data_IF_365431401899
#
_entry.id   IF_365431401899
#
_cell.length_a   1.000
_cell.length_b   1.000
_cell.length_c   1.000
_cell.angle_alpha   90.00
_cell.angle_beta   90.00
_cell.angle_gamma   90.00
#
_symmetry.space_group_name_H-M   'P 1'
#
loop_
_entity.id
_entity.type
_entity.pdbx_description
1 polymer ?
#
# COMPACT_ATOMS: atom_id res chain seq x y z
N UNK A 1 62.07 22.97 -16.18
CA UNK A 1 60.37 22.63 -16.62
C UNK A 1 58.84 22.10 -15.61
N UNK A 2 58.74 22.98 -15.01
CA UNK A 2 58.01 23.38 -13.75
C UNK A 2 57.22 22.09 -12.88
N UNK A 3 57.39 22.01 -11.69
CA UNK A 3 56.46 20.78 -11.14
C UNK A 3 55.13 21.21 -11.20
N UNK A 4 54.23 22.64 -11.32
CA UNK A 4 53.30 23.12 -11.44
C UNK A 4 52.65 22.07 -12.61
N UNK A 5 53.36 21.75 -13.68
CA UNK A 5 52.87 20.94 -15.05
C UNK A 5 52.90 19.50 -14.90
N UNK A 6 53.58 18.93 -14.23
CA UNK A 6 53.35 18.10 -13.36
C UNK A 6 51.95 17.27 -12.65
N UNK A 7 52.17 18.54 -11.47
CA UNK A 7 50.65 18.40 -10.81
C UNK A 7 49.46 18.13 -11.44
N UNK A 8 49.10 19.39 -12.37
CA UNK A 8 48.24 19.60 -13.15
C UNK A 8 47.84 18.75 -14.21
N UNK A 9 48.49 17.69 -14.68
CA UNK A 9 48.89 16.61 -15.25
C UNK A 9 48.17 15.58 -14.59
N UNK A 10 48.46 15.11 -13.32
CA UNK A 10 48.05 14.31 -12.42
C UNK A 10 46.77 14.14 -12.31
N UNK A 11 46.21 15.70 -11.70
CA UNK A 11 44.90 16.29 -11.16
C UNK A 11 43.61 15.82 -12.42
N UNK A 12 44.32 16.29 -13.75
CA UNK A 12 43.54 15.62 -14.86
C UNK A 12 43.10 14.62 -15.18
N UNK A 13 44.27 13.54 -15.12
CA UNK A 13 43.99 12.39 -15.26
C UNK A 13 43.33 11.69 -13.84
N UNK A 14 43.35 12.09 -12.69
CA UNK A 14 42.50 11.69 -11.70
C UNK A 14 41.28 11.99 -11.80
N UNK A 15 40.95 13.31 -12.21
CA UNK A 15 39.46 13.69 -12.83
C UNK A 15 38.84 13.13 -13.67
N UNK A 16 39.22 12.70 -14.74
CA UNK A 16 39.12 11.97 -15.47
C UNK A 16 39.22 10.35 -15.56
N UNK A 17 39.74 9.58 -14.97
CA UNK A 17 39.54 8.29 -14.52
C UNK A 17 38.58 8.12 -13.39
N UNK A 18 38.21 9.28 -12.63
CA UNK A 18 37.06 9.27 -11.91
C UNK A 18 35.88 9.44 -12.80
N UNK A 19 35.66 10.16 -13.47
CA UNK A 19 34.62 10.50 -14.51
C UNK A 19 33.98 8.99 -15.14
N UNK A 20 35.14 8.61 -15.60
CA UNK A 20 35.22 6.93 -16.36
C UNK A 20 35.06 6.05 -15.47
N UNK A 21 34.79 6.01 -14.12
CA UNK A 21 34.68 4.99 -13.14
C UNK A 21 33.00 5.43 -13.43
N UNK A 22 32.88 6.58 -13.01
CA UNK A 22 31.47 6.71 -12.88
C UNK A 22 30.78 6.40 -13.87
N UNK A 23 31.16 6.87 -14.71
CA UNK A 23 30.35 6.38 -16.27
C UNK A 23 29.96 4.64 -16.83
N UNK A 24 31.32 4.06 -16.09
CA UNK A 24 31.35 2.61 -16.31
C UNK A 24 30.33 1.62 -14.74
N UNK A 25 30.35 2.49 -13.45
CA UNK A 25 29.51 2.15 -12.50
C UNK A 25 27.87 2.48 -12.71
N UNK A 26 27.78 3.88 -13.45
CA UNK A 26 26.44 3.59 -13.95
C UNK A 26 26.05 2.76 -15.38
N UNK A 27 26.67 2.24 -16.55
CA UNK A 27 25.99 1.33 -17.11
C UNK A 27 25.85 0.58 -16.56
N UNK A 28 27.09 -0.54 -15.59
CA UNK A 28 26.94 -1.92 -14.62
C UNK A 28 25.55 -1.71 -13.93
N UNK A 29 25.44 -0.48 -13.53
CA UNK A 29 23.90 -0.36 -12.63
C UNK A 29 22.76 -0.12 -14.01
N UNK A 30 22.62 0.36 -14.73
CA UNK A 30 21.71 0.31 -15.91
C UNK A 30 21.56 -0.99 -16.61
N UNK A 31 22.33 -2.09 -16.81
CA UNK A 31 22.75 -3.36 -17.21
C UNK A 31 21.95 -4.11 -15.96
N UNK A 32 22.84 -4.04 -14.88
CA UNK A 32 21.59 -5.01 -13.61
C UNK A 32 20.33 -4.96 -13.33
N UNK A 33 20.01 -3.25 -13.77
CA UNK A 33 18.26 -2.80 -13.75
C UNK A 33 17.76 -3.51 -15.02
N UNK A 34 18.14 -3.47 -16.16
CA UNK A 34 17.82 -3.97 -17.21
C UNK A 34 17.54 -5.46 -17.17
N UNK A 35 18.69 -6.05 -16.48
CA UNK A 35 18.50 -7.74 -16.49
C UNK A 35 16.80 -7.94 -15.18
N UNK A 36 17.08 -7.07 -14.45
CA UNK A 36 15.79 -7.54 -13.06
C UNK A 36 14.77 -6.95 -13.73
N UNK A 37 14.57 -6.18 -14.93
CA UNK A 37 13.67 -5.54 -15.24
C UNK A 37 13.09 -6.97 -16.62
N UNK A 38 13.74 -7.30 -16.91
CA UNK A 38 13.39 -8.84 -18.12
C UNK A 38 12.99 -9.74 -16.84
N UNK A 39 13.51 -9.77 -15.83
CA UNK A 39 12.99 -11.30 -15.01
C UNK A 39 11.41 -10.80 -14.18
N UNK A 40 11.39 -10.15 -13.76
CA UNK A 40 10.35 -9.70 -12.74
C UNK A 40 9.49 -8.45 -13.40
N UNK A 41 8.01 -8.69 -13.79
CA UNK A 41 6.50 -8.18 -14.01
C UNK A 41 6.73 -6.88 -13.03
N UNK A 42 6.97 -6.99 -11.67
CA UNK A 42 7.15 -5.77 -10.90
C UNK A 42 7.47 -4.35 -11.20
N UNK A 43 8.52 -5.04 -12.02
CA UNK A 43 9.85 -3.61 -12.32
C UNK A 43 8.76 -2.55 -13.29
N UNK A 44 8.26 -3.27 -14.42
CA UNK A 44 7.30 -2.53 -15.55
C UNK A 44 6.54 -1.83 -14.62
N UNK A 45 6.17 -1.81 -14.08
CA UNK A 45 4.71 -1.07 -12.57
C UNK A 45 5.02 0.08 -12.41
N UNK A 46 6.31 -0.04 -11.52
CA UNK A 46 6.97 1.35 -10.38
C UNK A 46 7.46 2.25 -11.74
N UNK A 47 7.63 1.11 -12.95
CA UNK A 47 8.51 2.96 -14.33
C UNK A 47 7.52 3.97 -14.28
N UNK A 48 6.01 3.83 -14.50
CA UNK A 48 5.41 4.97 -14.41
C UNK A 48 5.27 5.98 -14.19
N UNK A 49 5.71 5.73 -12.62
CA UNK A 49 5.63 6.77 -10.95
C UNK A 49 6.59 7.74 -11.37
N UNK A 50 7.97 6.93 -11.69
CA UNK A 50 9.25 7.12 -12.07
C UNK A 50 9.95 8.00 -13.18
N UNK A 51 9.45 7.70 -14.31
CA UNK A 51 9.18 8.86 -15.25
C UNK A 51 8.25 9.65 -15.16
N UNK A 52 7.04 9.89 -14.49
CA UNK A 52 6.40 10.77 -14.68
C UNK A 52 7.21 11.81 -13.78
N UNK A 53 7.53 11.21 -12.72
CA UNK A 53 8.88 12.13 -11.61
C UNK A 53 9.66 12.92 -12.19
N UNK A 54 10.84 11.68 -13.29
CA UNK A 54 11.48 12.62 -14.17
C UNK A 54 11.29 13.35 -14.47
N UNK A 55 10.06 13.48 -15.82
CA UNK A 55 9.95 14.79 -16.50
C UNK A 55 9.28 15.73 -16.36
N UNK A 56 9.33 16.40 -14.69
CA UNK A 56 9.43 17.11 -14.56
C UNK A 56 10.53 17.98 -13.90
N UNK A 57 11.71 17.31 -14.20
CA UNK A 57 13.02 16.97 -14.24
C UNK A 57 13.44 17.61 -15.18
N UNK A 58 13.07 17.28 -16.66
CA UNK A 58 13.18 17.27 -18.39
C UNK A 58 12.31 18.05 -18.79
N UNK A 59 11.66 19.04 -18.45
CA UNK A 59 10.52 20.04 -19.14
C UNK A 59 11.50 21.47 -19.47
N UNK A 60 11.43 20.98 -20.98
CA UNK A 60 11.52 22.23 -22.09
C UNK A 60 12.64 22.58 -23.09
N UNK A 61 13.31 21.98 -23.62
CA UNK A 61 13.58 22.23 -24.41
C UNK A 61 13.02 22.44 -25.85
N UNK A 62 11.82 22.94 -26.37
CA UNK A 62 11.23 22.83 -27.54
C UNK A 62 12.46 23.23 -28.74
N UNK A 63 13.15 22.71 -29.42
CA UNK A 63 13.85 23.34 -30.78
C UNK A 63 13.00 24.12 -31.76
N UNK A 64 12.64 24.69 -32.01
CA UNK A 64 11.85 25.78 -32.91
C UNK A 64 12.86 25.57 -33.92
N UNK A 65 12.74 25.46 -34.94
CA UNK A 65 13.25 25.33 -36.67
C UNK A 65 12.83 26.72 -36.66
N UNK A 66 13.64 27.04 -37.42
CA UNK A 66 13.48 28.35 -37.81
C UNK A 66 13.10 28.90 -39.46
N UNK A 67 12.10 29.24 -39.72
CA UNK A 67 11.76 29.51 -41.07
C UNK A 67 11.54 31.17 -41.39
N UNK A 68 11.69 31.52 -41.88
CA UNK A 68 12.34 33.03 -42.47
C UNK A 68 11.02 32.83 -43.84
N UNK A 69 9.90 34.25 -43.61
CA UNK A 69 9.31 34.94 -44.22
C UNK A 69 8.81 36.45 -43.46
N UNK A 70 9.16 37.48 -43.95
CA UNK A 70 8.79 38.63 -44.26
C UNK A 70 7.21 39.58 -43.76
N UNK A 71 7.80 40.64 -42.68
CA UNK A 71 7.27 41.93 -43.09
C UNK A 71 5.68 41.91 -42.54
N UNK A 72 5.12 42.67 -41.67
CA UNK A 72 4.76 44.42 -41.83
C UNK A 72 4.26 45.16 -40.53
N UNK A 73 4.76 45.92 -40.31
CA UNK A 73 4.26 47.39 -39.98
C UNK A 73 3.65 47.59 -38.47
N UNK A 74 3.30 48.35 -37.80
CA UNK A 74 2.74 49.31 -36.56
C UNK A 74 2.25 49.29 -35.67
N UNK A 75 2.81 49.85 -34.50
CA UNK A 75 3.30 51.26 -34.13
C UNK A 75 2.93 51.39 -32.85
N UNK A 76 4.36 52.34 -32.33
CA UNK A 76 3.85 53.64 -31.35
C UNK A 76 3.34 53.40 -30.00
N UNK A 77 4.01 53.93 -29.00
CA UNK A 77 4.65 55.39 -28.65
C UNK A 77 4.76 55.24 -27.57
N UNK A 78 4.89 56.77 -27.17
CA UNK A 78 6.78 56.95 -26.23
C UNK A 78 6.87 57.01 -24.83
N UNK A 79 7.74 56.58 -23.59
CA UNK A 79 8.65 57.22 -22.85
C UNK A 79 7.91 58.36 -22.26
N UNK A 80 8.36 58.82 -21.24
CA UNK A 80 9.53 59.01 -20.29
C UNK A 80 9.92 58.73 -18.77
N UNK A 81 11.22 59.08 -18.59
CA UNK A 81 12.14 59.31 -17.44
C UNK A 81 11.75 59.67 -15.60
N UNK A 82 13.02 58.78 -14.95
CA UNK A 82 13.70 59.85 -14.23
C UNK A 82 14.95 58.84 -14.27
N UNK A 83 15.94 59.55 -14.61
CA UNK A 83 17.67 59.43 -14.09
C UNK A 83 17.95 59.91 -12.94
N UNK A 84 18.86 58.86 -12.12
CA UNK A 84 19.42 59.25 -10.70
C UNK A 84 20.96 58.62 -10.98
N UNK A 85 21.82 59.28 -11.58
CA UNK A 85 23.46 58.69 -10.99
C UNK A 85 24.17 58.73 -10.18
N UNK A 86 24.97 57.92 -9.23
CA UNK A 86 25.13 58.81 -8.15
C UNK A 86 26.90 57.34 -8.18
N UNK A 87 28.07 57.63 -8.09
CA UNK A 87 29.02 56.82 -8.44
C UNK A 87 29.40 55.68 -7.46
N UNK A 88 30.30 54.81 -8.24
CA UNK A 88 31.20 53.63 -7.66
C UNK A 88 32.39 53.93 -6.39
N UNK A 89 32.20 53.13 -5.36
CA UNK A 89 33.78 52.74 -6.00
C UNK A 89 34.01 50.87 -6.14
N UNK A 90 35.11 50.97 -6.40
CA UNK A 90 35.92 49.42 -6.68
C UNK A 90 36.10 48.93 -5.85
N UNK A 91 35.58 47.31 -5.77
CA UNK A 91 35.62 46.20 -4.90
C UNK A 91 35.85 45.20 -5.76
N UNK A 92 36.75 44.22 -5.60
CA UNK A 92 37.67 43.17 -6.91
C UNK A 92 36.61 42.54 -7.47
N UNK A 93 36.41 41.62 -8.38
CA UNK A 93 35.71 40.75 -9.21
C UNK A 93 36.25 39.75 -8.59
N UNK A 94 35.14 39.09 -7.38
CA UNK A 94 35.34 37.39 -6.97
C UNK A 94 35.16 36.70 -8.55
N UNK A 95 35.86 35.86 -8.97
CA UNK A 95 35.76 34.89 -10.77
C UNK A 95 34.67 34.00 -9.98
N UNK A 96 33.68 34.45 -11.39
CA UNK A 96 32.48 33.44 -11.29
C UNK A 96 33.09 31.88 -10.47
N UNK A 97 34.33 31.60 -10.97
CA UNK A 97 34.64 30.43 -10.64
C UNK A 97 34.74 30.07 -9.18
N UNK A 98 34.78 30.90 -8.39
CA UNK A 98 35.01 31.06 -7.08
C UNK A 98 33.82 30.62 -6.27
N UNK A 99 32.52 31.62 -6.78
CA UNK A 99 31.23 31.36 -6.71
C UNK A 99 30.37 29.71 -6.84
N UNK A 100 31.21 29.27 -7.95
CA UNK A 100 30.51 27.95 -8.65
C UNK A 100 31.57 27.06 -7.51
N UNK A 101 32.67 27.13 -7.21
CA UNK A 101 33.47 26.41 -6.70
C UNK A 101 32.61 25.89 -5.15
N UNK A 102 32.46 27.13 -4.36
CA UNK A 102 31.63 27.66 -3.27
C UNK A 102 29.99 26.66 -3.29
N UNK A 103 29.81 26.90 -3.75
CA UNK A 103 28.41 25.94 -4.28
C UNK A 103 28.30 24.44 -4.70
N UNK A 104 28.80 24.38 -5.60
CA UNK A 104 29.65 22.77 -5.46
C UNK A 104 30.27 21.95 -4.39
N UNK A 105 30.77 22.58 -3.75
CA UNK A 105 31.30 22.21 -2.14
C UNK A 105 30.16 22.05 -1.17
N UNK A 106 29.30 23.32 -0.92
CA UNK A 106 28.47 22.97 -0.29
C UNK A 106 26.85 22.28 -0.62
N UNK A 107 26.90 21.92 -2.41
CA UNK A 107 25.82 20.44 -2.59
C UNK A 107 26.57 19.70 -2.47
N UNK A 108 27.62 19.11 -2.62
CA UNK A 108 28.63 17.80 -2.92
C UNK A 108 28.75 17.47 -0.78
N UNK A 109 28.81 18.29 0.02
CA UNK A 109 28.66 18.32 1.45
C UNK A 109 27.06 17.91 2.19
N UNK A 110 26.09 18.11 1.31
CA UNK A 110 24.92 17.75 1.15
C UNK A 110 24.17 16.31 0.83
N UNK A 111 25.13 16.36 -0.20
CA UNK A 111 25.25 14.85 -1.11
C UNK A 111 25.36 14.02 0.14
N UNK A 112 26.69 14.27 0.23
CA UNK A 112 27.86 13.46 0.75
C UNK A 112 27.10 12.77 2.58
N UNK A 113 26.47 13.91 2.87
CA UNK A 113 26.00 13.87 4.59
C UNK A 113 24.34 12.98 4.31
N UNK A 114 23.74 13.05 3.41
CA UNK A 114 22.20 12.42 2.89
C UNK A 114 22.53 10.80 2.75
N UNK A 115 23.68 10.69 2.26
CA UNK A 115 24.51 9.17 1.51
C UNK A 115 25.31 8.52 2.80
N UNK A 116 26.51 9.39 3.83
CA UNK A 116 26.54 8.32 4.53
C UNK A 116 25.61 7.88 5.67
N UNK A 117 24.63 8.92 5.88
CA UNK A 117 23.51 8.96 6.97
C UNK A 117 22.45 7.77 6.29
N UNK A 118 22.18 7.57 5.53
CA UNK A 118 21.02 6.84 5.30
C UNK A 118 21.54 5.44 5.04
N UNK A 119 22.70 4.71 5.10
CA UNK A 119 23.28 3.29 4.35
C UNK A 119 22.99 2.34 5.63
N UNK A 120 23.39 2.46 7.15
CA UNK A 120 23.82 1.09 8.01
C UNK A 120 22.28 1.18 8.71
N UNK A 121 21.43 2.10 9.14
CA UNK A 121 20.06 1.90 9.62
C UNK A 121 18.99 1.68 8.58
N UNK A 122 19.18 1.88 7.44
CA UNK A 122 17.89 1.70 6.54
C UNK A 122 17.78 0.23 5.66
N UNK A 123 18.98 -0.16 5.58
CA UNK A 123 18.87 -1.50 4.77
C UNK A 123 18.37 -2.70 5.92
N UNK A 124 18.90 -2.51 7.35
CA UNK A 124 18.36 -3.88 7.78
C UNK A 124 16.67 -3.69 7.88
N UNK A 125 16.12 -2.64 8.46
CA UNK A 125 14.64 -2.26 8.50
C UNK A 125 14.20 -3.00 7.13
N UNK A 126 14.50 -2.46 5.97
CA UNK A 126 13.52 -2.44 4.96
C UNK A 126 14.05 -3.65 4.28
N UNK A 127 14.71 -4.90 4.54
CA UNK A 127 15.06 -6.11 4.99
C UNK A 127 14.08 -7.02 5.46
N UNK A 128 13.71 -6.45 6.98
CA UNK A 128 12.58 -7.22 7.49
C UNK A 128 11.25 -6.83 7.32
N UNK A 129 10.99 -5.58 6.78
CA UNK A 129 9.73 -5.13 6.29
C UNK A 129 9.46 -5.78 5.09
N UNK A 130 10.67 -6.14 4.04
CA UNK A 130 10.69 -6.90 3.06
C UNK A 130 10.26 -8.39 2.90
N UNK A 131 10.71 -8.90 3.69
CA UNK A 131 10.73 -11.18 4.83
C UNK A 131 8.97 -10.44 5.50
N UNK A 132 8.72 -9.78 5.79
CA UNK A 132 7.41 -9.69 6.57
C UNK A 132 6.36 -9.43 5.81
N UNK A 133 6.17 -8.71 4.59
CA UNK A 133 5.47 -8.50 3.20
C UNK A 133 5.59 -9.99 2.96
N UNK A 134 6.73 -10.71 2.01
CA UNK A 134 7.00 -11.44 1.44
C UNK A 134 6.47 -12.96 2.49
N UNK A 135 6.42 -13.11 3.83
CA UNK A 135 5.70 -14.08 4.46
C UNK A 135 4.50 -13.83 4.84
N UNK A 136 4.06 -12.21 4.70
CA UNK A 136 2.10 -12.46 4.49
C UNK A 136 1.74 -12.76 3.40
N UNK A 137 2.47 -12.20 2.07
CA UNK A 137 2.02 -12.34 0.36
C UNK A 137 2.89 -13.54 -0.09
N UNK A 138 2.90 -14.69 0.60
CA UNK A 138 3.10 -15.75 -0.32
C UNK A 138 2.45 -16.31 -1.16
N UNK A 139 1.24 -16.14 -1.09
CA UNK A 139 0.23 -16.52 -2.06
C UNK A 139 -0.02 -15.27 -3.41
N UNK A 140 0.75 -14.01 -3.30
CA UNK A 140 0.30 -13.23 -4.15
C UNK A 140 -0.30 -12.00 -3.79
N UNK A 141 -0.67 -11.13 -4.42
CA UNK A 141 -1.30 -9.79 -4.34
C UNK A 141 -2.75 -10.00 -5.03
N UNK A 142 -4.01 -9.72 -4.65
CA UNK A 142 -4.89 -9.87 -5.41
C UNK A 142 -5.34 -8.68 -6.47
N UNK A 143 -4.52 -7.93 -5.74
CA UNK A 143 -4.75 -6.29 -6.56
C UNK A 143 -3.93 -5.64 -6.38
N UNK A 144 -3.25 -4.47 -6.75
CA UNK A 144 -2.29 -3.74 -6.62
C UNK A 144 -2.62 -2.30 -6.09
N UNK A 145 -4.25 -2.15 -6.39
CA UNK A 145 -4.65 -0.29 -5.87
C UNK A 145 -4.17 -0.25 -4.42
N UNK A 146 -3.67 1.16 -3.81
CA UNK A 146 -3.50 1.42 -2.75
C UNK A 146 -2.62 0.52 -1.35
N UNK A 147 -1.77 -0.44 -2.13
CA UNK A 147 -1.29 -1.50 -0.75
C UNK A 147 -0.80 -0.72 0.55
N UNK A 148 -1.14 -1.05 1.45
CA UNK A 148 -0.49 -0.21 2.77
C UNK A 148 -0.04 -1.85 3.50
N UNK A 149 1.31 -1.69 4.08
CA UNK A 149 1.65 -3.01 5.16
C UNK A 149 1.48 -2.14 6.09
N UNK A 150 0.84 -3.54 7.29
CA UNK A 150 0.90 -2.91 8.58
C UNK A 150 1.32 -4.02 9.33
N UNK A 151 1.48 -4.76 10.45
CA UNK A 151 2.63 -4.84 10.92
C UNK A 151 1.76 -6.65 11.12
N UNK A 152 1.29 -6.90 10.64
CA UNK A 152 0.40 -8.49 10.98
C UNK A 152 -0.70 -8.58 9.82
N UNK A 153 -0.79 -7.94 8.95
CA UNK A 153 -1.50 -7.79 7.83
C UNK A 153 -1.07 -6.86 6.84
N UNK A 154 -1.53 -7.12 5.25
CA UNK A 154 -1.90 -6.29 4.51
C UNK A 154 -2.85 -5.95 3.39
N UNK A 155 -3.07 -4.35 3.83
CA UNK A 155 -4.32 -4.10 2.84
C UNK A 155 -4.35 -3.61 1.69
N UNK A 156 -5.36 -3.38 0.83
CA UNK A 156 -5.52 -2.48 -0.53
C UNK A 156 -6.46 -1.73 -0.05
N UNK A 157 -6.51 -0.43 -0.45
CA UNK A 157 -7.19 0.87 0.18
C UNK A 157 -7.90 1.14 -0.91
N UNK A 158 -9.34 1.51 -0.62
CA UNK A 158 -10.47 1.85 -1.50
C UNK A 158 -10.79 3.38 -1.33
N UNK A 159 -9.80 4.28 -2.08
CA UNK A 159 -10.44 5.74 -1.40
C UNK A 159 -12.05 6.03 -1.62
N UNK A 160 -12.46 5.75 -2.84
CA UNK A 160 -13.89 6.16 -3.38
C UNK A 160 -14.92 5.39 -2.39
N UNK A 161 -14.62 4.23 -1.46
CA UNK A 161 -15.57 3.52 -1.11
C UNK A 161 -15.27 3.99 0.50
N UNK A 162 -13.80 4.30 0.56
CA UNK A 162 -13.27 4.92 2.51
C UNK A 162 -12.77 3.24 2.76
N UNK A 163 -13.16 2.38 2.59
CA UNK A 163 -13.13 0.84 3.08
C UNK A 163 -11.76 0.33 2.41
N UNK A 164 -11.26 -0.89 2.86
CA UNK A 164 -10.19 -1.94 2.30
C UNK A 164 -11.06 -2.63 0.62
N UNK A 165 -10.27 -2.32 -0.02
CA UNK A 165 -10.72 -3.53 -1.23
C UNK A 165 -10.54 -5.18 -0.38
N UNK A 166 -9.33 -5.20 0.02
CA UNK A 166 -9.16 -6.68 0.73
C UNK A 166 -8.26 -6.66 1.58
N UNK A 167 -7.96 -7.50 2.82
CA UNK A 167 -7.01 -7.48 3.69
C UNK A 167 -6.28 -8.92 3.56
N UNK A 168 -5.52 -8.74 3.56
CA UNK A 168 -4.48 -10.27 3.92
C UNK A 168 -3.79 -10.78 5.26
N UNK A 169 -3.96 -11.64 5.72
CA UNK A 169 -3.17 -11.61 6.86
C UNK A 169 -2.74 -13.27 7.24
N UNK A 170 -1.59 -13.62 7.05
CA UNK A 170 -1.27 -14.89 8.04
C UNK A 170 -0.99 -15.18 8.90
N UNK A 171 -2.13 -15.65 9.64
CA UNK A 171 -2.91 -16.23 11.37
C UNK A 171 -1.70 -17.73 11.50
N UNK A 172 -1.08 -17.38 12.59
CA UNK A 172 -0.32 -18.19 13.21
C UNK A 172 -0.28 -19.04 14.36
N UNK A 173 -0.67 -20.18 14.84
CA UNK A 173 -1.05 -21.17 15.85
C UNK A 173 -0.17 -20.14 17.07
N UNK A 174 0.87 -19.99 16.87
CA UNK A 174 1.91 -19.65 18.31
C UNK A 174 1.71 -18.02 18.67
N UNK A 175 0.76 -17.00 17.63
CA UNK A 175 -0.09 -15.76 17.96
C UNK A 175 -1.65 -16.07 18.55
N UNK A 176 -2.13 -17.32 18.31
CA UNK A 176 -3.26 -17.51 19.38
C UNK A 176 -3.26 -18.23 20.23
N UNK A 177 -2.23 -19.12 20.68
CA UNK A 177 -1.93 -19.81 21.91
C UNK A 177 -1.20 -18.81 23.34
N UNK A 178 -0.81 -17.98 22.64
CA UNK A 178 -0.32 -16.55 23.73
C UNK A 178 -0.99 -15.62 23.59
N UNK A 179 -1.18 -14.52 24.66
CA UNK A 179 -1.76 -13.56 25.20
C UNK A 179 -1.20 -12.93 26.15
N UNK A 180 -0.96 -11.29 25.32
CA UNK A 180 -0.45 -10.27 26.02
C UNK A 180 -1.60 -10.03 26.86
N UNK A 181 -1.73 -10.09 28.20
CA UNK A 181 -2.46 -8.89 28.92
C UNK A 181 -2.59 -8.10 28.87
N UNK A 182 -2.25 -6.82 28.16
CA UNK A 182 -2.61 -5.20 27.57
C UNK A 182 -3.31 -5.64 26.21
N UNK A 183 -3.58 -6.32 25.61
CA UNK A 183 -4.68 -6.98 24.70
C UNK A 183 -6.10 -7.22 25.34
N UNK A 184 -6.05 -7.86 26.60
CA UNK A 184 -7.31 -7.26 27.26
C UNK A 184 -8.63 -6.14 27.39
N UNK A 185 -7.30 -5.34 27.07
CA UNK A 185 -7.90 -3.56 27.15
C UNK A 185 -8.25 -2.77 25.98
N UNK A 186 -9.04 -3.51 25.65
CA UNK A 186 -9.98 -2.95 23.80
C UNK A 186 -9.68 -1.37 23.54
N UNK A 187 -9.32 -0.88 22.62
CA UNK A 187 -9.31 1.06 22.36
C UNK A 187 -10.68 1.33 22.41
N UNK A 188 -11.21 1.78 23.44
CA UNK A 188 -12.23 2.74 22.90
C UNK A 188 -13.00 3.37 21.86
N UNK A 189 -11.82 3.60 21.20
CA UNK A 189 -12.22 4.40 19.32
C UNK A 189 -10.79 3.48 18.67
N UNK A 190 -11.74 3.68 17.15
CA UNK A 190 -10.95 3.51 16.01
C UNK A 190 -9.40 4.79 15.71
N UNK A 191 -8.76 4.24 15.44
CA UNK A 191 -7.36 5.12 15.21
C UNK A 191 -7.41 5.26 13.52
N UNK A 192 -7.39 6.97 13.76
CA UNK A 192 -7.26 7.42 12.32
C UNK A 192 -5.67 7.09 11.66
N UNK A 193 -5.66 6.57 10.11
CA UNK A 193 -4.05 6.43 10.10
C UNK A 193 -3.94 7.57 9.45
N UNK A 194 -2.73 8.12 9.42
CA UNK A 194 -2.09 9.30 9.18
C UNK A 194 -1.01 9.77 7.68
N UNK A 195 -1.09 7.90 7.54
CA UNK A 195 -0.71 8.07 5.77
C UNK A 195 -1.61 8.23 5.22
N UNK A 196 -2.74 8.86 5.11
CA UNK A 196 -3.85 7.90 4.12
C UNK A 196 -4.36 9.81 4.61
N UNK A 197 -4.87 10.37 3.49
CA UNK A 197 -5.47 11.87 3.30
C UNK A 197 -6.88 11.70 3.74
N UNK A 198 -6.97 12.76 4.79
CA UNK A 198 -8.24 12.89 5.74
C UNK A 198 -9.46 13.36 4.94
N UNK A 199 -9.35 13.44 4.02
CA UNK A 199 -10.71 13.34 2.63
C UNK A 199 -10.90 12.51 2.40
N UNK A 200 -9.85 10.75 2.52
CA UNK A 200 -10.60 9.77 2.18
C UNK A 200 -10.58 9.06 3.33
N UNK A 201 -10.94 9.60 4.07
CA UNK A 201 -10.37 8.25 5.64
C UNK A 201 -11.88 8.47 6.56
N UNK A 202 -12.35 7.07 6.52
CA UNK A 202 -13.92 7.45 7.41
C UNK A 202 -12.94 7.44 8.82
N UNK A 203 -14.23 8.35 9.65
CA UNK A 203 -14.22 8.79 11.04
C UNK A 203 -15.02 8.37 11.66
N UNK A 204 -15.19 8.34 12.87
CA UNK A 204 -15.77 7.66 14.49
C UNK A 204 -17.59 8.33 14.15
N UNK A 205 -17.26 9.35 13.51
CA UNK A 205 -18.80 10.35 13.10
C UNK A 205 -19.76 9.75 12.26
N UNK A 206 -18.69 9.11 11.34
CA UNK A 206 -19.76 7.87 9.78
C UNK A 206 -20.04 6.96 10.58
N UNK A 207 -20.24 6.18 11.49
CA UNK A 207 -20.78 5.12 12.29
C UNK A 207 -21.19 6.03 13.44
N UNK A 208 -21.52 7.28 13.76
CA UNK A 208 -22.38 7.60 15.18
C UNK A 208 -23.66 7.62 14.18
N UNK A 209 -24.54 7.12 15.08
CA UNK A 209 -26.44 6.67 14.65
C UNK A 209 -26.52 6.61 13.11
N UNK A 210 -26.08 5.69 13.14
CA UNK A 210 -26.10 4.93 11.56
C UNK A 210 -26.65 3.34 12.18
N UNK A 211 -27.04 2.91 11.36
CA UNK A 211 -27.25 1.29 11.64
C UNK A 211 -26.16 -0.04 11.75
N UNK A 212 -24.99 0.52 10.76
CA UNK A 212 -24.00 0.05 10.43
C UNK A 212 -23.39 0.11 12.18
N UNK A 213 -22.33 -1.07 12.06
CA UNK A 213 -21.00 -1.28 13.31
C UNK A 213 -19.96 -1.05 12.81
N UNK A 214 -18.75 -0.85 12.76
CA UNK A 214 -17.63 -1.26 12.12
C UNK A 214 -16.80 -2.66 13.14
N UNK A 215 -17.01 -3.31 11.65
CA UNK A 215 -16.40 -4.38 11.06
C UNK A 215 -14.67 -4.13 10.75
N UNK A 216 -14.17 -5.07 12.02
CA UNK A 216 -12.94 -5.57 11.42
C UNK A 216 -12.72 -6.42 10.13
N UNK A 217 -12.37 -5.98 8.83
CA UNK A 217 -11.79 -7.11 7.93
C UNK A 217 -10.47 -8.29 8.07
N UNK A 218 -9.20 -7.42 9.47
CA UNK A 218 -8.32 -8.36 9.93
C UNK A 218 -8.92 -8.33 11.44
N UNK A 219 -9.02 -9.39 12.03
CA UNK A 219 -9.58 -9.06 13.52
C UNK A 219 -8.68 -8.88 14.30
N UNK A 220 -8.95 -8.43 15.57
CA UNK A 220 -7.75 -7.57 16.52
C UNK A 220 -7.74 -9.17 17.32
N UNK A 221 -8.62 -10.10 17.28
CA UNK A 221 -8.17 -11.01 18.11
C UNK A 221 -7.42 -12.48 17.37
N UNK A 222 -6.93 -12.04 16.27
CA UNK A 222 -5.67 -12.95 15.76
C UNK A 222 -4.45 -12.65 15.86
N UNK A 223 -4.37 -11.47 17.13
CA UNK A 223 -3.19 -11.08 17.06
C UNK A 223 -2.96 -10.46 18.87
N UNK A 224 -3.55 -11.05 19.54
CA UNK A 224 -3.60 -11.16 21.30
C UNK A 224 -2.19 -11.27 21.78
N UNK A 225 -1.40 -12.03 20.51
CA UNK A 225 0.26 -12.55 21.34
C UNK A 225 1.06 -10.91 21.50
N UNK A 226 0.45 -9.59 21.08
CA UNK A 226 1.24 -8.53 20.75
C UNK A 226 0.03 -6.86 20.77
N UNK A 227 0.52 -6.30 21.57
CA UNK A 227 -0.88 -5.04 22.33
C UNK A 227 -0.27 -4.15 21.10
N UNK A 228 0.80 -3.90 19.98
CA UNK A 228 0.94 -2.95 18.95
C UNK A 228 0.21 -3.40 17.77
N UNK A 229 0.39 -4.79 17.53
CA UNK A 229 -0.20 -5.47 16.21
C UNK A 229 -1.87 -5.85 16.64
N UNK A 230 -2.11 -6.04 17.65
CA UNK A 230 -3.49 -5.90 17.94
C UNK A 230 -4.12 -4.75 17.85
N UNK A 231 -3.35 -3.28 18.32
CA UNK A 231 -3.87 -2.06 18.24
C UNK A 231 -4.09 -1.18 16.82
N UNK A 232 -3.16 -2.18 16.14
CA UNK A 232 -2.96 -1.61 14.39
C UNK A 232 -4.35 -2.18 13.52
N UNK A 233 -4.89 -3.49 13.96
CA UNK A 233 -6.31 -3.56 13.58
C UNK A 233 -7.47 -2.60 13.61
N UNK A 234 -7.32 -1.83 14.72
CA UNK A 234 -8.03 -0.63 15.28
C UNK A 234 -8.28 0.45 13.95
N UNK A 235 -7.12 0.55 12.91
CA UNK A 235 -6.93 1.65 12.19
C UNK A 235 -8.33 1.65 11.08
N UNK A 236 -8.99 2.56 10.63
CA UNK A 236 -9.60 2.82 9.96
C UNK A 236 -9.76 2.21 8.64
N UNK A 237 -8.93 2.26 8.17
CA UNK A 237 -8.74 1.65 6.75
C UNK A 237 -9.04 -0.37 6.78
N UNK A 238 -9.07 -0.73 7.74
CA UNK A 238 -9.15 -1.85 8.51
C UNK A 238 -10.78 -2.12 8.56
N UNK A 239 -11.68 -1.30 8.89
CA UNK A 239 -13.01 -0.66 9.71
C UNK A 239 -14.21 -0.51 8.52
N UNK A 240 -15.04 -1.63 8.46
CA UNK A 240 -15.76 -1.49 7.53
C UNK A 240 -17.14 -1.19 7.76
N UNK A 241 -18.73 -0.93 7.17
CA UNK A 241 -19.64 -0.68 8.24
C UNK A 241 -20.46 -2.57 7.71
N UNK A 242 -20.46 -2.92 9.10
CA UNK A 242 -21.33 -3.99 9.17
C UNK A 242 -22.49 -4.15 9.50
N UNK A 243 -23.65 -5.21 9.96
CA UNK A 243 -24.84 -5.27 9.93
C UNK A 243 -24.56 -5.92 11.58
N UNK A 244 -24.84 -5.61 12.74
CA UNK A 244 -24.78 -5.99 14.29
C UNK A 244 -24.99 -7.41 13.91
N UNK A 245 -25.77 -7.96 13.92
CA UNK A 245 -26.18 -9.04 13.52
C UNK A 245 -25.75 -10.10 12.76
N UNK A 246 -25.15 -9.65 11.88
CA UNK A 246 -24.11 -10.59 11.28
C UNK A 246 -22.98 -10.68 12.20
N UNK A 247 -22.24 -9.10 12.43
CA UNK A 247 -21.05 -9.54 13.30
C UNK A 247 -20.73 -10.23 14.47
N UNK A 248 -22.00 -10.03 15.35
CA UNK A 248 -22.09 -10.75 16.43
C UNK A 248 -22.58 -12.51 16.34
N UNK A 249 -22.84 -12.89 15.20
CA UNK A 249 -23.10 -14.27 14.83
C UNK A 249 -22.12 -14.77 13.97
N UNK A 250 -22.79 -15.02 12.86
CA UNK A 250 -22.50 -16.10 11.66
C UNK A 250 -20.91 -15.17 11.04
N UNK A 251 -20.73 -14.03 11.40
CA UNK A 251 -19.11 -13.91 11.09
C UNK A 251 -18.07 -13.66 12.42
N UNK A 252 -18.42 -13.72 13.40
CA UNK A 252 -17.77 -14.12 14.65
C UNK A 252 -17.44 -15.86 14.45
N UNK A 253 -18.43 -16.05 13.89
CA UNK A 253 -18.22 -18.01 14.00
C UNK A 253 -17.26 -18.11 12.60
N UNK A 254 -17.10 -17.45 11.89
CA UNK A 254 -16.30 -17.54 10.85
C UNK A 254 -15.05 -17.19 11.02
N UNK A 255 -14.75 -15.95 11.53
CA UNK A 255 -13.36 -16.02 12.58
C UNK A 255 -13.07 -16.64 13.64
N UNK A 256 -14.09 -17.63 13.97
CA UNK A 256 -13.78 -18.35 14.96
C UNK A 256 -12.60 -19.99 14.07
N UNK A 257 -13.56 -20.32 13.63
CA UNK A 257 -13.30 -21.05 12.45
C UNK A 257 -11.81 -21.02 11.97
N UNK A 258 -11.98 -20.08 11.47
CA UNK A 258 -10.19 -19.25 11.05
C UNK A 258 -9.36 -19.74 11.61
N UNK A 259 -9.66 -19.35 12.95
CA UNK A 259 -8.39 -19.52 14.07
C UNK A 259 -8.46 -21.10 14.47
N UNK A 260 -9.37 -21.90 14.71
CA UNK A 260 -9.69 -23.51 14.55
C UNK A 260 -8.40 -23.62 13.54
N UNK A 261 -8.52 -23.60 12.36
CA UNK A 261 -8.15 -23.88 11.38
C UNK A 261 -6.19 -23.54 11.67
N UNK A 262 -6.38 -22.19 11.57
CA UNK A 262 -4.35 -22.04 12.16
C UNK A 262 -4.47 -23.00 13.17
N UNK A 263 -5.00 -23.51 14.27
CA UNK A 263 -4.29 -23.93 15.56
C UNK A 263 -4.30 -25.68 14.46
N UNK A 264 -5.02 -26.32 13.87
CA UNK A 264 -4.99 -27.50 13.55
C UNK A 264 -3.56 -27.74 12.31
N UNK A 265 -3.70 -26.69 11.49
CA UNK A 265 -2.53 -26.46 10.47
C UNK A 265 -1.29 -25.92 10.55
N UNK A 266 -1.22 -25.13 11.86
CA UNK A 266 0.01 -24.38 11.87
C UNK A 266 0.20 -23.39 11.73
N UNK A 267 -0.31 -22.19 10.03
CA UNK A 267 -1.05 -21.56 9.94
C UNK A 267 -1.67 -21.48 8.92
N UNK A 268 -2.45 -20.29 8.95
CA UNK A 268 -3.41 -20.21 7.71
C UNK A 268 -3.19 -18.60 6.89
N UNK A 269 -3.36 -18.86 5.71
CA UNK A 269 -3.02 -17.15 5.32
C UNK A 269 -4.78 -16.63 4.68
N UNK A 270 -5.24 -16.10 5.02
CA UNK A 270 -7.13 -14.83 4.40
C UNK A 270 -6.86 -14.22 4.18
N UNK A 271 -7.54 -14.21 3.14
CA UNK A 271 -8.03 -12.39 2.40
C UNK A 271 -9.52 -12.31 2.64
N UNK A 272 -9.71 -10.99 3.22
CA UNK A 272 -10.89 -10.96 3.63
C UNK A 272 -11.13 -9.26 2.83
N UNK A 273 -12.75 -9.13 2.39
CA UNK A 273 -13.00 -8.01 1.85
C UNK A 273 -14.65 -7.98 1.42
N UNK A 274 -15.32 -6.99 0.98
CA UNK A 274 -16.46 -6.64 1.04
C UNK A 274 -17.22 -7.07 -0.83
N UNK A 275 -17.64 -7.32 -0.91
CA UNK A 275 -18.26 -7.05 -2.30
C UNK A 275 -19.29 -6.52 -2.45
N UNK A 276 -20.11 -5.85 -3.80
CA UNK A 276 -21.13 -4.95 -4.00
C UNK A 276 -22.01 -5.84 -5.11
N UNK A 277 -22.66 -6.43 -4.95
CA UNK A 277 -23.43 -7.47 -5.92
C UNK A 277 -24.30 -6.87 -6.75
N UNK A 278 -24.52 -7.11 -7.75
CA UNK A 278 -25.78 -7.01 -8.85
C UNK A 278 -27.26 -7.46 -7.79
N UNK A 279 -28.31 -6.49 -8.25
CA UNK A 279 -29.47 -7.13 -7.85
C UNK A 279 -30.18 -6.54 -9.27
N UNK A 280 -31.29 -7.49 -9.30
CA UNK A 280 -31.77 -7.54 -10.36
C UNK A 280 -33.22 -6.96 -10.20
N UNK A 281 -33.17 -5.57 -10.93
CA UNK A 281 -34.55 -4.58 -10.50
C UNK A 281 -35.78 -4.63 -11.13
N UNK A 282 -35.32 -5.05 -12.73
CA UNK A 282 -36.56 -5.85 -13.42
C UNK A 282 -35.99 -7.13 -14.06
N UNK A 283 -36.72 -7.78 -15.15
CA UNK A 283 -36.49 -8.47 -15.45
C UNK A 283 -35.34 -8.50 -17.03
N UNK A 284 -34.45 -7.40 -17.18
CA UNK A 284 -33.66 -6.93 -18.10
C UNK A 284 -32.96 -6.21 -17.25
N UNK A 285 -33.05 -5.75 -16.95
CA UNK A 285 -31.21 -4.69 -15.55
C UNK A 285 -31.59 -5.16 -14.53
N UNK A 286 -30.36 -4.98 -14.37
CA UNK A 286 -29.39 -5.32 -13.27
C UNK A 286 -28.74 -4.35 -12.45
N UNK A 287 -28.49 -3.67 -11.21
CA UNK A 287 -27.77 -2.79 -10.74
C UNK A 287 -27.35 -2.79 -9.48
N UNK A 288 -26.43 -2.39 -9.20
CA UNK A 288 -25.34 -2.69 -8.26
C UNK A 288 -26.10 -0.72 -7.10
N UNK A 289 -26.80 -1.43 -5.80
CA UNK A 289 -27.33 -0.69 -5.27
C UNK A 289 -26.78 -1.18 -3.68
N UNK A 290 -26.01 -0.19 -2.90
CA UNK A 290 -25.41 0.16 -1.74
C UNK A 290 -25.98 1.10 -1.11
N UNK A 291 -25.94 1.18 0.33
CA UNK A 291 -25.96 2.46 1.21
C UNK A 291 -24.29 3.24 1.47
N UNK A 292 -24.41 4.27 1.62
CA UNK A 292 -23.57 5.15 2.11
C UNK A 292 -23.55 5.90 3.74
N UNK A 293 -22.62 5.47 4.29
CA UNK A 293 -22.78 5.80 6.34
C UNK A 293 -22.28 7.31 5.97
N UNK A 294 -22.48 8.46 7.20
CA UNK A 294 -21.77 9.51 7.39
C UNK A 294 -21.45 10.66 6.22
N UNK A 295 -20.82 11.77 6.95
CA UNK A 295 -20.76 12.83 6.07
C UNK A 295 -19.32 12.20 4.49
N UNK A 296 -18.76 11.34 5.32
CA UNK A 296 -17.54 11.10 3.93
C UNK A 296 -17.58 10.50 3.51
N UNK A 297 -19.17 9.85 2.96
CA UNK A 297 -19.98 8.76 2.32
C UNK A 297 -19.42 7.32 2.01
N UNK A 298 -19.04 6.81 3.55
CA UNK A 298 -18.07 5.18 3.49
C UNK A 298 -18.89 4.71 3.01
N UNK A 299 -18.95 3.66 1.87
CA UNK A 299 -19.26 2.93 1.49
C UNK A 299 -20.15 1.62 2.20
N UNK A 300 -21.24 0.71 2.40
CA UNK A 300 -21.79 0.07 3.30
C UNK A 300 -21.94 -1.53 2.46
N UNK A 301 -21.12 -2.41 2.08
CA UNK A 301 -20.51 -3.35 1.38
C UNK A 301 -21.82 -4.58 1.27
N UNK A 302 -22.82 -4.92 0.06
CA UNK A 302 -24.03 -6.37 -0.04
C UNK A 302 -23.70 -7.31 0.75
N UNK A 303 -22.01 -7.59 0.74
CA UNK A 303 -22.26 -8.55 0.93
C UNK A 303 -20.24 -8.65 1.35
N UNK A 304 -19.79 -9.69 2.43
CA UNK A 304 -18.08 -9.61 2.77
C UNK A 304 -17.47 -11.54 1.94
N UNK A 305 -16.50 -11.16 1.42
CA UNK A 305 -15.98 -12.46 1.39
C UNK A 305 -14.62 -12.82 1.91
N UNK A 306 -14.38 -14.04 2.23
CA UNK A 306 -13.73 -14.76 3.08
C UNK A 306 -12.68 -16.00 2.36
N UNK A 307 -11.24 -15.63 1.35
CA UNK A 307 -10.49 -16.95 1.09
C UNK A 307 -9.72 -17.47 1.98
N UNK A 308 -9.98 -18.52 2.89
CA UNK A 308 -9.10 -19.01 3.45
C UNK A 308 -8.37 -20.11 2.73
N UNK A 309 -6.42 -20.13 2.53
CA UNK A 309 -5.67 -20.82 2.56
C UNK A 309 -5.15 -21.75 3.51
N UNK A 310 -5.15 -23.26 3.62
CA UNK A 310 -4.31 -23.68 4.18
C UNK A 310 -3.66 -24.46 3.63
N UNK A 311 -1.84 -24.79 3.64
CA UNK A 311 -0.77 -25.17 3.27
C UNK A 311 -0.97 -26.46 4.28
N UNK A 312 -0.87 -28.07 3.42
CA UNK A 312 -0.85 -28.92 3.61
C UNK A 312 0.90 -28.93 3.96
N UNK A 313 1.11 -30.09 5.38
CA UNK A 313 2.64 -29.40 5.37
C UNK A 313 3.14 -30.71 4.49
N UNK A 314 3.02 -31.03 3.31
CA UNK A 314 3.32 -31.64 2.38
C UNK A 314 3.99 -31.07 1.44
N UNK A 315 5.50 -31.27 0.83
CA UNK A 315 6.26 -30.35 0.42
C UNK A 315 5.97 -30.44 -1.40
N UNK A 316 5.48 -29.23 -2.21
CA UNK A 316 4.69 -29.68 -3.47
C UNK A 316 3.57 -29.93 -3.23
N UNK A 317 2.78 -30.07 -2.76
CA UNK A 317 1.41 -29.96 -2.47
C UNK A 317 0.39 -28.94 -2.82
N UNK A 318 -0.73 -28.77 -3.93
CA UNK A 318 -1.50 -27.38 -4.10
C UNK A 318 -2.05 -27.61 -2.58
N UNK A 319 -2.25 -25.93 -1.97
CA UNK A 319 -2.62 -25.66 -0.86
C UNK A 319 -4.10 -25.61 -0.89
N UNK A 320 -5.18 -26.20 0.36
CA UNK A 320 -5.89 -25.96 0.32
C UNK A 320 -6.76 -25.05 0.37
N UNK A 321 -7.97 -24.64 -0.56
CA UNK A 321 -8.67 -23.26 -0.42
C UNK A 321 -9.79 -23.30 -0.12
N UNK A 322 -10.88 -22.64 0.86
CA UNK A 322 -11.82 -22.46 0.95
C UNK A 322 -12.43 -21.07 1.06
N UNK A 323 -13.18 -20.66 0.22
CA UNK A 323 -14.16 -19.78 0.09
C UNK A 323 -15.16 -19.82 0.43
N UNK A 324 -15.68 -18.31 1.33
CA UNK A 324 -17.09 -18.09 1.90
C UNK A 324 -17.82 -16.58 1.47
N UNK A 325 -19.07 -16.26 1.33
CA UNK A 325 -19.40 -15.19 1.01
C UNK A 325 -20.58 -15.03 1.70
N UNK A 326 -20.33 -14.23 2.55
CA UNK A 326 -21.71 -13.84 3.63
C UNK A 326 -22.89 -12.40 2.78
N UNK A 327 -23.73 -12.51 3.20
CA UNK A 327 -24.72 -10.91 3.01
C UNK A 327 -24.79 -10.08 4.34
N UNK A 328 -24.15 -8.74 3.95
CA UNK A 328 -24.31 -7.75 4.93
C UNK A 328 -25.41 -7.38 5.34
N UNK A 329 -26.55 -8.57 6.03
CA UNK A 329 -27.73 -8.28 6.70
C UNK A 329 -27.94 -9.18 7.89
N UNK A 330 -29.01 -8.93 8.31
CA UNK A 330 -29.53 -9.86 9.76
C UNK A 330 -29.91 -11.50 8.59
N UNK A 331 -29.45 -12.61 9.40
CA UNK A 331 -29.06 -13.80 8.65
C UNK A 331 -29.49 -14.84 10.27
N UNK A 332 -30.49 -16.00 9.85
CA UNK A 332 -30.65 -16.51 11.05
C UNK A 332 -29.31 -16.95 11.68
N UNK A 333 -28.80 -16.85 13.18
CA UNK A 333 -27.76 -17.22 13.73
C UNK A 333 -27.38 -19.20 13.97
N UNK A 334 -28.25 -19.65 13.54
CA UNK A 334 -28.28 -21.33 13.78
C UNK A 334 -28.18 -21.78 12.01
N UNK A 335 -27.88 -20.24 11.43
CA UNK A 335 -27.51 -21.36 9.94
C UNK A 335 -25.75 -21.96 9.73
N UNK A 336 -25.80 -23.28 9.10
CA UNK A 336 -24.10 -23.07 9.17
C UNK A 336 -23.57 -22.42 8.50
N UNK A 337 -22.32 -22.77 8.60
CA UNK A 337 -21.28 -21.86 7.29
C UNK A 337 -21.15 -22.42 6.49
N UNK A 338 -21.44 -23.66 6.27
CA UNK A 338 -21.69 -24.20 5.03
C UNK A 338 -22.59 -24.00 4.05
N UNK A 339 -23.63 -23.06 4.84
CA UNK A 339 -24.50 -22.46 3.88
C UNK A 339 -23.81 -21.34 3.14
N UNK A 340 -22.66 -21.00 2.93
CA UNK A 340 -21.71 -19.62 2.96
C UNK A 340 -20.93 -20.21 2.14
N UNK A 341 -20.72 -21.14 1.10
CA UNK A 341 -19.50 -22.07 0.93
C UNK A 341 -19.65 -21.24 -0.44
N UNK A 342 -18.85 -21.14 -1.42
CA UNK A 342 -18.80 -20.59 -2.80
C UNK A 342 -17.32 -20.46 -3.23
N UNK A 343 -17.46 -20.59 -4.51
CA UNK A 343 -16.50 -20.83 -5.26
C UNK A 343 -15.68 -19.79 -5.46
N UNK A 344 -14.72 -20.06 -5.43
CA UNK A 344 -13.53 -18.79 -5.70
C UNK A 344 -13.60 -18.21 -6.82
N UNK A 345 -13.86 -18.46 -7.66
CA UNK A 345 -13.95 -17.72 -9.02
C UNK A 345 -15.28 -16.85 -9.08
N UNK A 346 -16.00 -17.52 -8.63
CA UNK A 346 -17.28 -16.34 -8.29
C UNK A 346 -17.19 -15.15 -7.61
N UNK A 347 -16.10 -15.44 -6.42
CA UNK A 347 -15.73 -13.96 -5.42
C UNK A 347 -14.48 -13.55 -6.82
N UNK A 348 -13.66 -13.97 -7.19
CA UNK A 348 -12.66 -13.30 -7.91
C UNK A 348 -13.39 -12.56 -9.55
N UNK A 349 -14.34 -12.97 -9.75
CA UNK A 349 -15.57 -12.20 -10.61
C UNK A 349 -15.87 -10.90 -10.04
N UNK A 350 -16.55 -11.21 -9.19
CA UNK A 350 -17.37 -10.22 -8.30
C UNK A 350 -16.19 -9.01 -7.60
N UNK A 351 -15.37 -9.70 -7.37
CA UNK A 351 -14.42 -8.60 -6.43
C UNK A 351 -13.49 -7.76 -7.19
N UNK A 352 -13.52 -8.60 -8.58
CA UNK A 352 -12.49 -8.00 -9.88
C UNK A 352 -11.17 -8.25 -9.08
N UNK A 353 -10.79 -9.34 -8.57
CA UNK A 353 -9.64 -9.44 -7.71
C UNK A 353 -9.35 -10.87 -8.36
N UNK A 354 -7.64 -11.45 -8.13
CA UNK A 354 -6.95 -12.53 -8.42
C UNK A 354 -6.93 -13.68 -7.37
N UNK A 355 -7.05 -14.23 -7.08
CA UNK A 355 -6.48 -14.90 -6.01
C UNK A 355 -5.25 -16.31 -6.71
N UNK A 356 -4.93 -16.89 -5.69
CA UNK A 356 -3.90 -17.85 -5.78
C UNK A 356 -4.69 -19.66 -6.26
N UNK A 357 -4.41 -20.14 -7.63
CA UNK A 357 -4.68 -20.91 -7.98
C UNK A 357 -4.43 -22.48 -6.79
N UNK A 358 -5.17 -23.02 -6.05
CA UNK A 358 -4.99 -23.94 -5.30
C UNK A 358 -6.20 -25.07 -5.23
N UNK A 359 -6.39 -25.90 -4.11
CA UNK A 359 -7.44 -27.46 -4.58
C UNK A 359 -8.27 -26.23 -3.65
N UNK A 360 -9.62 -26.27 -4.71
CA UNK A 360 -10.86 -25.67 -3.87
C UNK A 360 -11.75 -26.75 -3.19
N UNK A 361 -11.44 -26.44 -1.78
CA UNK A 361 -12.56 -27.78 -0.33
C UNK A 361 -13.90 -27.46 -0.23
N UNK A 362 -14.84 -28.51 -0.41
CA UNK A 362 -16.36 -28.07 -1.02
C UNK A 362 -16.98 -28.80 0.75
N UNK A 363 -15.80 -28.94 1.21
CA UNK A 363 -16.55 -29.54 2.53
C UNK A 363 -16.07 -29.17 4.07
N UNK A 364 -16.62 -29.15 4.79
CA UNK A 364 -16.15 -28.53 6.51
C UNK A 364 -15.86 -29.90 7.11
N UNK A 365 -14.87 -30.18 7.64
CA UNK A 365 -14.65 -31.25 8.04
C UNK A 365 -14.59 -31.05 9.28
N UNK A 366 -14.56 -29.68 10.34
CA UNK A 366 -14.25 -29.54 11.94
C UNK A 366 -15.71 -29.17 12.11
N UNK A 367 -16.28 -29.47 13.56
CA UNK A 367 -17.58 -28.92 14.17
C UNK A 367 -17.34 -27.42 14.31
N UNK A 368 -17.58 -26.58 14.09
CA UNK A 368 -17.45 -24.92 14.05
C UNK A 368 -18.45 -24.98 15.32
N UNK A 369 -18.04 -24.66 16.57
CA UNK A 369 -18.24 -24.89 17.91
C UNK A 369 -19.26 -22.85 17.80
N UNK A 370 -20.25 -23.00 18.12
CA UNK A 370 -20.95 -21.82 18.55
C UNK A 370 -20.10 -20.73 19.74
N UNK A 371 -20.23 -19.12 19.10
CA UNK A 371 -19.26 -18.44 20.24
C UNK A 371 -19.00 -18.17 21.37
N UNK A 372 -18.94 -18.52 22.47
CA UNK A 372 -18.13 -18.72 23.56
C UNK A 372 -19.17 -17.52 24.07
N UNK A 373 -19.66 -17.82 25.41
CA UNK A 373 -20.27 -16.53 26.41
C UNK A 373 -19.20 -15.11 26.55
N UNK A 374 -17.94 -15.46 26.71
CA UNK A 374 -16.87 -15.08 26.47
C UNK A 374 -16.59 -13.72 25.76
N UNK A 375 -17.09 -14.47 24.16
CA UNK A 375 -16.73 -13.56 23.05
C UNK A 375 -18.56 -12.35 22.73
N UNK A 376 -19.23 -12.77 23.83
CA UNK A 376 -20.27 -11.87 24.10
C UNK A 376 -20.41 -10.57 24.50
N UNK A 377 -19.90 -10.80 25.68
CA UNK A 377 -19.77 -10.08 27.47
C UNK A 377 -18.30 -8.82 26.57
N UNK A 378 -18.34 -8.87 24.76
CA UNK A 378 -17.52 -7.92 24.46
C UNK A 378 -17.87 -6.68 23.82
#
# INVERSE_FOLDING_TARGET
MSTYITATFCAVTGATFFVLGALVQQDISCRRIKAIMVTDPYVYQCRTHIFRALELFWGSTKMSVVDNKTARNSGVENTPSAKTSFEQPDIGSVSLFEQFTLWSRTKAHKIIAFMTFSAGHREDNLEKEMEHVSGIMKYGFPGMDEVRVYKNFVLSYDRRNRIAHWVCEHIKKECLELRDPKTLHKPSLYITDTSILPTFCATMRDFRNSDWVGGHMASPQNYKCDVVKFTEAYKFPNIVPINRGLKNHIWLRLENYVRELALKFGSVYVYTGPLFMPQRITFRNWSVRYHVTGMNTVAVPTHFFKIIICDENVDGATPLMEGFVVPNADVDKEMDLRSFLSDIRDIEHFAGLKFYDGQQRDQIDMVVHGPSMTDFEE
#
